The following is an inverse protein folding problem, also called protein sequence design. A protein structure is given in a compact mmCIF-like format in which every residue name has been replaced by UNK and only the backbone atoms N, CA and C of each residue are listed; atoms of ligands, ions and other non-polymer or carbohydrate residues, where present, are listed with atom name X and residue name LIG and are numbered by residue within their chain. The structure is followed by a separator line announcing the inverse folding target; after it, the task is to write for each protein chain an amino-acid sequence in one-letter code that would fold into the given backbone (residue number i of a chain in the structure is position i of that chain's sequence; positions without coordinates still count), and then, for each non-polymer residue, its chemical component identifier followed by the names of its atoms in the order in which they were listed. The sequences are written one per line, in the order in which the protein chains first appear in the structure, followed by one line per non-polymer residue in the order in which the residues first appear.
data_IF_232228685537
#
_entry.id   IF_232228685537
#
_cell.length_a   1.000
_cell.length_b   1.000
_cell.length_c   1.000
_cell.angle_alpha   90.00
_cell.angle_beta   90.00
_cell.angle_gamma   90.00
#
_symmetry.space_group_name_H-M   'P 1'
#
loop_
_entity.id
_entity.type
_entity.pdbx_description
1 polymer ?
#
# COMPACT_ATOMS: atom_id res chain seq x y z
N UNK A 1 16.02 -23.17 35.07
CA UNK A 1 17.17 -22.94 34.34
C UNK A 1 16.88 -21.63 34.49
N UNK A 2 17.88 -20.71 34.13
CA UNK A 2 17.77 -19.04 34.21
C UNK A 2 18.43 -18.50 32.49
N UNK A 3 17.50 -18.05 32.69
CA UNK A 3 17.49 -17.56 30.79
C UNK A 3 17.94 -15.91 31.06
N UNK A 4 19.15 -15.28 30.22
CA UNK A 4 19.66 -13.94 30.56
C UNK A 4 19.61 -13.72 28.84
N UNK A 5 18.78 -13.03 28.57
CA UNK A 5 19.08 -12.18 27.28
C UNK A 5 19.89 -11.10 27.32
N UNK A 6 20.77 -11.35 25.93
CA UNK A 6 22.29 -11.36 25.56
C UNK A 6 22.23 -10.44 24.24
N UNK A 7 22.67 -9.50 23.50
CA UNK A 7 22.67 -8.71 22.45
C UNK A 7 23.91 -9.27 21.73
N UNK A 8 23.46 -9.85 20.13
CA UNK A 8 24.98 -9.87 19.30
C UNK A 8 25.13 -9.25 18.12
N UNK A 9 25.87 -9.01 17.64
CA UNK A 9 25.85 -8.08 16.42
C UNK A 9 26.35 -9.32 15.30
N UNK A 10 25.92 -8.98 13.85
CA UNK A 10 25.96 -9.90 12.92
C UNK A 10 26.40 -8.64 11.99
N UNK A 11 27.70 -8.78 10.80
CA UNK A 11 28.46 -8.21 10.08
C UNK A 11 27.11 -8.67 8.80
N UNK A 12 26.47 -7.66 8.06
CA UNK A 12 25.78 -7.97 6.78
C UNK A 12 26.95 -7.47 5.72
N UNK A 13 26.61 -7.50 4.36
CA UNK A 13 26.82 -6.80 2.78
C UNK A 13 25.48 -6.96 2.36
N UNK A 14 25.59 -5.87 1.50
CA UNK A 14 24.37 -5.58 0.84
C UNK A 14 24.56 -6.69 -0.94
N UNK A 15 24.02 -6.72 -1.18
CA UNK A 15 23.83 -8.06 -2.40
C UNK A 15 24.96 -7.57 -3.33
N UNK A 16 24.74 -5.84 -3.53
CA UNK A 16 25.37 -4.85 -4.61
C UNK A 16 27.08 -4.77 -4.47
N UNK A 17 27.67 -4.71 -2.78
CA UNK A 17 28.98 -5.11 -2.20
C UNK A 17 29.22 -6.52 -2.45
N UNK A 18 28.60 -7.56 -3.37
CA UNK A 18 29.07 -9.00 -3.09
C UNK A 18 29.50 -9.03 -5.03
N UNK A 19 30.03 -10.26 -5.46
CA UNK A 19 30.48 -10.46 -7.22
C UNK A 19 28.84 -10.62 -7.35
N UNK A 20 27.82 -11.52 -6.65
CA UNK A 20 26.33 -12.16 -7.26
C UNK A 20 25.88 -11.40 -8.13
N UNK A 21 25.98 -9.73 -8.12
CA UNK A 21 25.05 -9.46 -9.49
C UNK A 21 25.97 -9.91 -11.00
N UNK A 22 27.24 -10.04 -11.18
CA UNK A 22 28.00 -10.84 -11.99
C UNK A 22 28.21 -12.25 -12.62
N UNK A 23 27.95 -13.27 -11.45
CA UNK A 23 28.07 -13.93 -11.12
C UNK A 23 26.40 -15.00 -11.58
N UNK A 24 25.63 -14.12 -11.15
CA UNK A 24 24.06 -14.28 -11.70
C UNK A 24 23.34 -13.52 -12.22
N UNK A 25 23.78 -13.15 -12.63
CA UNK A 25 22.58 -11.97 -13.46
C UNK A 25 21.24 -11.73 -13.63
N UNK A 26 20.57 -12.93 -14.28
CA UNK A 26 19.19 -13.10 -14.38
C UNK A 26 18.95 -13.27 -12.79
N UNK A 27 19.45 -13.95 -12.19
CA UNK A 27 18.54 -13.95 -10.65
C UNK A 27 19.00 -12.62 -9.95
N UNK A 28 19.61 -12.22 -10.33
CA UNK A 28 20.01 -10.16 -9.88
C UNK A 28 18.81 -9.47 -10.60
N UNK A 29 18.64 -9.40 -11.88
CA UNK A 29 17.62 -9.01 -12.23
C UNK A 29 15.83 -9.28 -11.65
N UNK A 30 16.15 -11.16 -11.46
CA UNK A 30 14.77 -11.34 -10.80
C UNK A 30 14.39 -11.05 -9.42
N UNK A 31 15.57 -11.25 -8.71
CA UNK A 31 15.28 -10.68 -7.39
C UNK A 31 14.96 -8.90 -7.51
N UNK A 32 15.80 -8.30 -8.46
CA UNK A 32 15.28 -6.79 -8.14
C UNK A 32 13.82 -6.36 -8.86
N UNK A 33 13.14 -6.83 -9.77
CA UNK A 33 11.85 -7.22 -10.21
C UNK A 33 10.64 -7.19 -8.97
N UNK A 34 10.83 -8.79 -8.22
CA UNK A 34 9.92 -8.71 -6.86
C UNK A 34 10.39 -7.73 -5.75
N UNK A 35 10.99 -6.91 -5.99
CA UNK A 35 11.50 -5.22 -5.08
C UNK A 35 10.76 -4.12 -5.57
N UNK A 36 10.21 -4.01 -7.03
CA UNK A 36 9.35 -3.22 -7.64
C UNK A 36 8.23 -3.44 -7.50
N UNK A 37 7.07 -2.39 -6.41
CA UNK A 37 6.44 -2.76 -6.23
C UNK A 37 5.57 -2.55 -7.40
N UNK A 38 3.94 -2.89 -7.56
CA UNK A 38 3.07 -2.36 -8.83
C UNK A 38 2.63 -0.71 -8.57
N UNK A 39 3.11 -0.03 -9.14
CA UNK A 39 2.56 0.84 -8.61
C UNK A 39 1.06 1.23 -9.72
N UNK A 40 0.36 0.80 -9.23
CA UNK A 40 -1.30 1.23 -10.19
C UNK A 40 -1.68 2.23 -9.69
N UNK A 41 -2.19 2.95 -10.52
CA UNK A 41 -3.29 4.47 -10.35
C UNK A 41 -4.37 4.25 -11.02
N UNK A 42 -5.14 4.83 -10.62
CA UNK A 42 -6.48 5.19 -10.50
C UNK A 42 -6.96 6.18 -11.76
N UNK A 43 -7.96 5.96 -11.96
CA UNK A 43 -8.67 6.57 -12.92
C UNK A 43 -8.65 8.10 -13.26
N UNK A 44 -8.04 8.80 -11.90
CA UNK A 44 -7.58 10.41 -12.00
C UNK A 44 -6.00 10.36 -12.66
N UNK A 45 -4.96 8.80 -12.56
CA UNK A 45 -4.04 8.98 -12.71
C UNK A 45 -3.00 8.85 -11.30
N UNK A 46 -4.09 8.21 -10.13
CA UNK A 46 -3.14 9.00 -8.88
C UNK A 46 -2.53 7.77 -8.32
N UNK A 47 -1.59 7.16 -7.85
CA UNK A 47 -0.90 6.15 -6.74
C UNK A 47 -2.31 5.27 -6.23
N UNK A 48 -2.90 4.37 -6.62
CA UNK A 48 -3.59 3.36 -6.04
C UNK A 48 -3.24 2.50 -5.24
N UNK A 49 -3.80 1.98 -3.65
CA UNK A 49 -3.25 0.80 -2.96
C UNK A 49 -4.43 0.04 -2.80
N UNK A 50 -4.92 -1.12 -3.55
CA UNK A 50 -6.78 -1.42 -3.70
C UNK A 50 -6.90 -1.84 -2.26
N UNK A 51 -5.81 -2.75 -1.80
CA UNK A 51 -5.88 -3.29 -0.24
C UNK A 51 -6.16 -1.74 0.97
N UNK A 52 -5.62 -0.50 0.94
CA UNK A 52 -5.99 0.73 1.92
C UNK A 52 -7.21 0.50 1.19
N UNK A 53 -7.67 1.02 0.06
CA UNK A 53 -9.39 1.14 -0.22
C UNK A 53 -10.37 0.96 -0.28
N UNK A 54 -10.28 -0.95 0.07
CA UNK A 54 -10.96 -1.47 0.37
C UNK A 54 -10.60 -1.89 2.32
N UNK A 55 -9.86 -1.60 2.63
CA UNK A 55 -10.02 -1.18 4.12
C UNK A 55 -11.06 0.22 4.75
N UNK A 56 -10.51 1.07 3.96
CA UNK A 56 -11.19 2.58 3.67
C UNK A 56 -12.46 2.11 3.30
N UNK A 57 -13.19 1.61 2.61
CA UNK A 57 -14.58 1.52 1.84
C UNK A 57 -15.24 0.21 2.79
N UNK A 58 -14.74 -0.45 3.55
CA UNK A 58 -15.06 -1.81 4.42
C UNK A 58 -15.55 -1.27 5.67
N UNK A 59 -14.04 0.03 6.27
CA UNK A 59 -14.33 0.24 7.16
C UNK A 59 -13.60 -0.75 8.46
N UNK A 60 -12.77 -1.41 7.89
CA UNK A 60 -12.28 -2.83 8.81
C UNK A 60 -11.00 -1.85 9.88
N UNK A 61 -10.30 -1.23 9.79
CA UNK A 61 -9.76 0.20 10.39
C UNK A 61 -9.93 0.03 11.59
N UNK A 62 -8.77 0.13 12.80
CA UNK A 62 -9.35 0.01 14.42
C UNK A 62 -10.42 1.31 14.94
N UNK A 63 -10.29 1.96 13.98
CA UNK A 63 -11.28 3.33 14.37
C UNK A 63 -11.81 3.92 12.81
N UNK A 64 -12.95 4.64 12.49
CA UNK A 64 -13.26 5.29 11.27
C UNK A 64 -12.47 6.08 10.64
N UNK A 65 -12.08 6.06 9.54
CA UNK A 65 -11.33 6.55 8.77
C UNK A 65 -12.38 7.76 7.68
N UNK A 66 -12.14 8.96 7.51
CA UNK A 66 -13.52 10.04 7.02
C UNK A 66 -12.25 10.41 5.97
N UNK A 67 -12.69 10.07 4.88
CA UNK A 67 -12.21 11.09 3.29
C UNK A 67 -13.10 12.08 3.72
N UNK A 68 -12.94 13.31 3.39
CA UNK A 68 -13.49 14.31 3.11
C UNK A 68 -12.55 15.59 3.22
N UNK A 69 -13.41 17.01 2.40
CA UNK A 69 -13.11 18.39 1.79
C UNK A 69 -12.49 18.48 3.09
N UNK A 70 -10.25 18.58 3.51
CA UNK A 70 -10.56 19.07 4.72
C UNK A 70 -8.77 19.92 4.31
N UNK A 71 -8.40 20.73 5.14
CA UNK A 71 -6.89 21.51 4.77
C UNK A 71 -6.34 20.40 5.74
N UNK A 72 -6.25 19.69 6.73
CA UNK A 72 -5.63 18.78 7.62
C UNK A 72 -6.28 17.54 7.90
N UNK A 73 -5.29 16.78 7.51
CA UNK A 73 -5.20 14.80 7.73
C UNK A 73 -4.80 15.16 9.72
N UNK A 74 -5.90 14.50 10.50
CA UNK A 74 -5.12 14.17 11.98
C UNK A 74 -6.13 12.63 12.08
N UNK A 75 -5.52 12.36 13.50
CA UNK A 75 -6.04 11.08 14.27
C UNK A 75 -6.81 11.89 15.44
N UNK A 76 -8.00 11.51 15.38
CA UNK A 76 -8.58 12.00 16.99
C UNK A 76 -8.36 10.99 18.11
N UNK A 77 -8.04 11.34 19.23
CA UNK A 77 -8.17 10.58 20.31
C UNK A 77 -8.86 10.24 21.08
N UNK A 78 -9.18 9.12 22.05
CA UNK A 78 -10.97 8.89 23.19
C UNK A 78 -11.83 8.57 22.60
N UNK A 79 -12.90 8.94 23.08
CA UNK A 79 -13.70 8.41 23.21
C UNK A 79 -14.35 9.29 21.45
N UNK A 80 -14.87 7.97 20.83
CA UNK A 80 -15.23 8.08 19.29
C UNK A 80 -13.80 8.79 18.20
N UNK A 81 -13.01 8.18 18.77
CA UNK A 81 -12.12 8.19 17.91
C UNK A 81 -11.92 7.73 16.26
N UNK A 82 -11.08 8.35 15.68
CA UNK A 82 -11.46 8.40 14.29
C UNK A 82 -9.99 8.80 13.28
N UNK A 83 -9.92 9.06 12.35
CA UNK A 83 -9.26 9.53 11.05
C UNK A 83 -10.17 10.47 9.96
N UNK A 84 -9.26 11.78 10.26
CA UNK A 84 -9.92 12.50 9.28
C UNK A 84 -8.34 12.81 8.28
N UNK A 85 -8.92 12.54 6.78
CA UNK A 85 -7.85 12.76 5.99
C UNK A 85 -8.88 13.14 4.51
N UNK A 86 -7.97 14.57 4.05
CA UNK A 86 -8.12 15.13 2.98
C UNK A 86 -8.58 14.30 1.76
N UNK A 87 -9.41 14.92 0.89
CA UNK A 87 -10.20 13.80 0.01
C UNK A 87 -8.10 12.92 -1.00
N UNK A 88 -8.57 12.36 -1.43
CA UNK A 88 -7.21 12.47 -2.76
C UNK A 88 -6.86 13.05 -3.97
N UNK A 89 -8.04 13.46 -3.91
CA UNK A 89 -7.61 14.27 -5.51
C UNK A 89 -7.08 15.81 -4.63
N UNK A 90 -7.16 16.14 -3.33
CA UNK A 90 -6.68 17.37 -3.06
C UNK A 90 -4.86 17.22 -2.65
N UNK A 91 -4.49 16.01 -2.63
CA UNK A 91 -2.82 16.22 -2.69
C UNK A 91 -2.46 15.87 -4.36
N UNK A 92 -1.37 15.95 -3.88
CA UNK A 92 -0.60 16.69 -5.65
C UNK A 92 0.00 15.05 -5.80
N UNK A 93 0.01 13.81 -5.56
CA UNK A 93 -0.18 12.37 -5.25
C UNK A 93 -0.85 11.90 -4.95
N UNK A 94 -0.88 10.52 -5.51
CA UNK A 94 -1.31 9.33 -4.69
C UNK A 94 -0.74 8.61 -3.33
N UNK A 95 0.52 8.52 -3.53
CA UNK A 95 1.44 8.54 -2.61
C UNK A 95 2.08 9.51 -1.10
N UNK A 96 1.49 10.73 -1.90
CA UNK A 96 1.01 11.46 -0.52
C UNK A 96 -0.20 11.31 0.44
N UNK A 97 -0.90 10.87 -0.37
CA UNK A 97 -2.52 10.75 0.06
C UNK A 97 -2.19 9.62 0.93
N UNK A 98 -1.59 8.08 0.85
CA UNK A 98 -1.90 7.40 1.70
C UNK A 98 0.00 7.20 2.25
N UNK A 99 0.78 8.03 1.91
CA UNK A 99 1.42 8.46 3.23
C UNK A 99 1.34 9.28 4.71
N UNK A 100 0.12 10.09 3.92
CA UNK A 100 -0.58 10.89 5.31
C UNK A 100 -1.34 10.40 6.04
N UNK A 101 -2.34 9.15 5.25
CA UNK A 101 -3.49 8.54 6.02
C UNK A 101 -2.48 7.04 6.66
N UNK A 102 -1.51 6.42 6.15
CA UNK A 102 -0.23 5.58 7.25
C UNK A 102 0.24 6.18 8.51
N UNK A 103 0.40 7.49 8.16
CA UNK A 103 1.02 8.55 9.45
C UNK A 103 -0.04 8.41 10.40
N UNK A 104 -1.17 8.72 10.01
CA UNK A 104 -2.86 8.45 11.22
C UNK A 104 -3.18 7.65 11.32
N UNK A 105 -3.02 6.74 10.47
CA UNK A 105 -3.00 5.27 11.08
C UNK A 105 -2.00 5.07 12.31
N UNK A 106 -0.87 4.71 12.06
CA UNK A 106 -0.05 4.86 13.06
C UNK A 106 -0.10 5.20 14.16
N UNK A 107 -0.67 6.47 14.82
CA UNK A 107 -1.07 7.30 15.37
C UNK A 107 -2.48 6.73 16.09
N UNK A 108 -2.89 5.80 15.30
CA UNK A 108 -4.67 5.13 16.12
C UNK A 108 -4.04 4.06 16.93
N UNK A 109 -2.79 3.32 16.34
CA UNK A 109 -2.28 2.07 16.76
C UNK A 109 -1.87 2.05 18.39
N UNK A 110 -1.20 3.45 18.79
CA UNK A 110 -1.14 3.86 19.95
C UNK A 110 -1.97 3.76 20.86
N UNK A 111 -3.11 3.89 20.86
CA UNK A 111 -4.64 3.61 21.43
C UNK A 111 -4.65 2.52 22.60
N UNK A 112 -5.70 3.07 23.71
CA UNK A 112 -5.86 1.97 24.70
C UNK A 112 -6.34 1.54 23.99
N UNK A 113 -6.09 -0.68 24.43
CA UNK A 113 -7.11 -1.76 23.95
C UNK A 113 -6.10 -1.92 22.49
N UNK A 114 -4.89 -1.30 22.21
CA UNK A 114 -4.10 -1.75 21.39
C UNK A 114 -3.10 -1.84 21.64
N UNK A 115 -1.65 -0.96 21.00
CA UNK A 115 -0.12 -0.60 21.93
C UNK A 115 0.06 -0.07 22.61
N UNK A 116 -1.25 0.70 23.06
CA UNK A 116 -0.72 1.54 24.78
C UNK A 116 0.27 2.45 25.30
N UNK A 117 0.44 2.90 23.66
CA UNK A 117 1.67 3.94 23.93
C UNK A 117 1.56 5.53 25.14
N UNK A 118 2.66 5.59 25.70
CA UNK A 118 2.75 6.81 26.67
C UNK A 118 2.55 7.61 25.32
N UNK A 119 2.00 8.87 25.54
CA UNK A 119 1.30 9.84 24.98
C UNK A 119 1.51 11.31 25.80
N UNK A 120 1.89 11.81 25.00
CA UNK A 120 2.34 12.97 25.25
C UNK A 120 0.87 14.17 24.89
N UNK A 121 0.52 14.84 25.91
CA UNK A 121 -0.99 15.81 25.66
C UNK A 121 -0.51 17.38 24.89
N UNK A 122 0.71 17.40 24.91
CA UNK A 122 1.00 19.32 24.28
C UNK A 122 2.16 18.79 23.23
N UNK A 123 2.02 20.14 22.32
CA UNK A 123 2.52 19.95 21.23
C UNK A 123 4.09 20.15 21.54
N UNK A 124 5.12 19.14 21.26
CA UNK A 124 6.54 20.06 21.71
C UNK A 124 6.96 18.83 23.02
N UNK A 125 6.25 18.52 23.64
CA UNK A 125 7.01 17.75 24.91
C UNK A 125 7.30 16.56 24.20
N UNK A 126 8.35 16.06 25.24
CA UNK A 126 9.43 14.56 24.61
C UNK A 126 8.46 13.63 24.24
N UNK A 127 7.77 13.71 24.79
CA UNK A 127 6.77 12.20 24.34
C UNK A 127 5.64 12.87 23.48
N UNK A 128 5.47 13.52 22.87
CA UNK A 128 4.70 13.80 21.74
C UNK A 128 5.61 13.79 20.59
N UNK A 129 7.09 14.54 20.83
CA UNK A 129 7.96 14.08 20.09
C UNK A 129 8.43 12.60 19.92
N UNK A 130 8.43 12.10 20.68
CA UNK A 130 8.20 10.62 20.80
C UNK A 130 7.09 10.04 19.62
N UNK A 131 5.98 10.06 19.91
CA UNK A 131 5.05 9.65 19.25
C UNK A 131 5.22 9.70 17.74
N UNK A 132 4.96 10.87 17.39
CA UNK A 132 5.46 11.85 15.78
C UNK A 132 6.43 10.84 15.52
N UNK A 133 8.15 10.92 16.00
CA UNK A 133 9.02 9.81 15.39
C UNK A 133 8.43 8.27 15.19
N UNK A 134 7.90 8.08 16.01
CA UNK A 134 7.25 6.49 15.96
C UNK A 134 6.02 6.53 14.56
N UNK A 135 5.04 7.31 14.93
CA UNK A 135 3.90 7.56 13.66
C UNK A 135 4.66 7.74 12.03
N UNK A 136 5.68 8.41 11.78
CA UNK A 136 6.60 8.68 10.57
C UNK A 136 7.08 7.38 10.20
N UNK A 137 7.97 7.18 11.12
CA UNK A 137 8.75 5.64 11.11
C UNK A 137 7.86 4.62 10.58
N UNK A 138 7.06 4.26 11.47
CA UNK A 138 5.91 3.85 10.68
C UNK A 138 5.11 3.57 9.61
N UNK A 139 4.83 4.94 9.36
CA UNK A 139 4.20 5.23 8.01
C UNK A 139 5.48 4.76 6.92
N UNK A 140 6.76 5.37 6.92
CA UNK A 140 7.91 4.64 6.13
C UNK A 140 7.76 3.07 6.10
N UNK A 141 8.33 2.36 6.70
CA UNK A 141 7.98 1.12 6.67
C UNK A 141 7.20 0.50 6.01
N UNK A 142 6.12 1.01 6.11
CA UNK A 142 4.28 0.63 5.74
C UNK A 142 4.33 0.75 4.13
N UNK A 143 4.53 1.91 3.88
CA UNK A 143 4.36 2.94 3.07
C UNK A 143 5.91 1.66 1.62
N UNK A 144 6.93 1.71 2.19
CA UNK A 144 7.95 1.14 1.50
C UNK A 144 7.61 -0.19 1.12
N UNK A 145 7.16 -0.94 1.95
CA UNK A 145 6.60 -2.63 1.81
C UNK A 145 4.99 -2.62 1.17
N UNK A 146 4.53 -1.66 0.96
CA UNK A 146 2.97 -1.24 0.03
C UNK A 146 3.94 -0.59 -1.24
N UNK A 147 4.65 -0.27 -1.48
CA UNK A 147 5.34 0.47 -2.88
C UNK A 147 5.07 1.79 -2.68
N UNK A 148 4.59 2.33 -1.66
CA UNK A 148 4.15 4.27 -1.56
C UNK A 148 5.34 5.18 -1.07
N UNK A 149 5.86 5.81 -2.41
CA UNK A 149 7.38 6.27 -1.75
C UNK A 149 6.80 7.51 -0.94
N UNK A 150 7.67 6.81 0.70
CA UNK A 150 7.35 8.19 1.78
C UNK A 150 8.18 9.02 1.66
N UNK A 151 7.76 10.43 1.28
CA UNK A 151 8.61 11.61 1.70
C UNK A 151 8.26 11.52 2.87
N UNK A 152 9.63 12.39 3.33
CA UNK A 152 9.78 13.27 5.04
C UNK A 152 8.99 14.28 4.44
N UNK A 153 8.39 14.99 5.33
CA UNK A 153 7.14 15.53 5.87
C UNK A 153 7.99 16.87 6.57
N UNK A 154 7.48 18.19 5.86
CA UNK A 154 8.47 19.23 6.54
C UNK A 154 7.94 19.48 8.01
N UNK A 155 7.11 19.34 8.18
CA UNK A 155 6.67 19.26 10.03
C UNK A 155 7.26 18.15 10.84
N UNK A 156 8.32 17.13 10.23
CA UNK A 156 9.08 16.27 10.72
C UNK A 156 10.94 17.22 11.06
N UNK A 157 10.75 18.38 10.37
CA UNK A 157 12.14 19.04 10.40
C UNK A 157 12.15 19.74 11.62
N UNK A 158 10.85 19.94 12.42
CA UNK A 158 10.89 20.49 14.20
C UNK A 158 11.20 19.96 14.89
N UNK A 159 10.91 18.71 14.53
CA UNK A 159 11.31 17.79 15.70
C UNK A 159 12.54 16.93 15.99
N UNK A 160 13.19 16.48 14.92
CA UNK A 160 14.76 16.63 14.58
C UNK A 160 15.76 16.94 15.81
N UNK A 161 15.17 17.90 15.98
CA UNK A 161 16.01 18.91 17.32
C UNK A 161 16.09 18.20 18.32
N UNK A 162 14.80 17.74 19.09
CA UNK A 162 14.30 16.91 19.83
C UNK A 162 15.06 15.69 19.84
N UNK A 163 14.59 14.70 18.76
CA UNK A 163 15.25 13.68 18.33
C UNK A 163 16.73 13.14 18.58
N UNK A 164 17.69 14.33 18.05
CA UNK A 164 19.16 14.03 18.35
C UNK A 164 19.64 14.67 19.71
N UNK A 165 19.00 15.24 20.43
CA UNK A 165 18.70 15.82 22.03
C UNK A 165 18.74 14.29 22.97
N UNK A 166 17.56 13.63 22.52
CA UNK A 166 17.22 12.21 23.30
C UNK A 166 18.40 10.85 22.93
N UNK A 167 18.35 11.20 21.48
CA UNK A 167 19.80 10.09 21.31
C UNK A 167 21.00 10.35 21.77
N UNK A 168 21.14 11.60 21.91
CA UNK A 168 22.93 11.96 22.00
C UNK A 168 22.73 11.59 23.83
N UNK A 169 21.52 12.00 24.43
CA UNK A 169 21.60 11.30 26.12
C UNK A 169 21.38 9.61 26.58
N UNK A 170 20.60 9.13 25.49
CA UNK A 170 19.98 8.02 25.67
C UNK A 170 20.68 7.07 24.47
N UNK A 171 21.57 6.47 23.33
CA UNK A 171 21.22 5.99 22.34
C UNK A 171 20.39 4.77 22.49
N UNK A 172 20.11 4.34 23.65
CA UNK A 172 19.34 2.42 23.28
C UNK A 172 17.85 3.36 23.06
N UNK A 173 17.39 4.53 23.31
CA UNK A 173 15.99 5.09 23.28
C UNK A 173 15.40 4.75 21.48
N UNK A 174 16.12 4.49 20.68
CA UNK A 174 16.02 4.26 19.85
C UNK A 174 15.88 2.75 19.21
N UNK A 175 16.35 1.69 20.35
CA UNK A 175 15.68 0.33 20.16
C UNK A 175 14.44 0.50 20.75
N UNK A 176 13.58 1.36 21.45
CA UNK A 176 12.24 1.51 22.06
C UNK A 176 11.52 2.04 20.79
N UNK A 177 11.85 3.22 20.09
CA UNK A 177 10.91 3.63 19.19
C UNK A 177 11.11 2.66 18.04
N UNK A 178 12.21 1.66 17.72
CA UNK A 178 11.97 0.53 16.41
C UNK A 178 10.88 -0.50 16.82
N UNK A 179 11.23 -1.14 18.16
CA UNK A 179 10.26 -1.84 18.79
C UNK A 179 8.83 -1.10 18.64
N UNK A 180 8.68 -0.35 19.02
CA UNK A 180 7.40 0.10 18.71
C UNK A 180 6.92 0.41 17.12
N UNK A 181 7.78 1.13 16.41
CA UNK A 181 7.64 1.01 15.26
C UNK A 181 7.20 -0.59 14.28
N UNK A 182 8.25 -1.22 14.81
CA UNK A 182 7.77 -2.74 14.22
C UNK A 182 6.46 -3.53 14.81
N UNK A 183 5.94 -2.96 16.07
CA UNK A 183 4.90 -3.48 16.11
C UNK A 183 3.29 -2.91 15.47
N UNK A 184 3.70 -1.52 15.49
CA UNK A 184 2.44 -0.23 14.32
C UNK A 184 2.52 -1.02 12.80
N UNK A 185 3.81 -1.07 12.67
CA UNK A 185 4.31 -1.70 11.38
C UNK A 185 3.19 -2.99 10.80
N UNK A 186 3.38 -3.90 11.60
CA UNK A 186 2.86 -5.31 11.77
C UNK A 186 1.53 -5.31 11.91
N UNK A 187 1.28 -4.55 12.53
CA UNK A 187 -0.70 -4.29 12.78
C UNK A 187 -0.87 -3.92 11.45
N UNK A 188 -0.87 -2.89 11.48
CA UNK A 188 -1.05 -2.21 9.93
C UNK A 188 -0.94 -2.61 8.69
N UNK A 189 0.09 -3.30 8.10
CA UNK A 189 0.20 -4.68 7.49
C UNK A 189 -0.37 -5.76 7.82
N UNK A 190 -0.34 -6.37 8.72
CA UNK A 190 -1.27 -7.36 8.85
C UNK A 190 -3.15 -7.07 8.61
N UNK A 191 -3.77 -6.20 8.48
CA UNK A 191 -5.05 -5.53 8.64
C UNK A 191 -4.74 -5.18 7.26
N UNK A 192 -3.94 -4.83 6.61
CA UNK A 192 -4.08 -4.54 5.08
C UNK A 192 -4.27 -5.69 4.05
N UNK A 193 -3.10 -6.55 4.69
CA UNK A 193 -3.12 -7.94 3.85
C UNK A 193 -4.62 -8.38 3.90
N UNK A 194 -4.99 -8.36 4.88
CA UNK A 194 -6.05 -9.02 5.62
C UNK A 194 -7.42 -8.78 4.88
N UNK A 195 -7.33 -7.72 4.03
CA UNK A 195 -8.67 -7.15 2.79
C UNK A 195 -8.55 -7.94 1.78
N UNK A 196 -7.63 -8.47 1.34
CA UNK A 196 -7.53 -9.31 -0.04
C UNK A 196 -8.49 -9.85 -0.29
N UNK A 197 -9.46 -10.67 0.46
CA UNK A 197 -10.31 -11.53 0.23
C UNK A 197 -11.60 -10.36 -0.04
N UNK A 198 -11.91 -9.04 0.28
CA UNK A 198 -12.92 -7.75 0.10
C UNK A 198 -12.84 -6.85 -1.25
N UNK A 199 -11.04 -7.11 -1.93
CA UNK A 199 -10.90 -6.78 -3.45
C UNK A 199 -12.17 -7.33 -4.43
N UNK A 200 -12.42 -6.39 -4.82
CA UNK A 200 -13.40 -6.93 -6.31
C UNK A 200 -12.77 -7.43 -7.36
N UNK A 201 -13.23 -8.16 -8.10
CA UNK A 201 -12.65 -9.41 -9.01
C UNK A 201 -11.70 -7.90 -10.23
N UNK A 202 -12.00 -6.96 -10.31
CA UNK A 202 -11.27 -6.44 -10.86
C UNK A 202 -9.95 -5.76 -10.51
N UNK A 203 -9.90 -5.34 -8.93
CA UNK A 203 -8.67 -5.27 -8.19
C UNK A 203 -8.05 -6.58 -8.23
N UNK A 204 -8.53 -7.49 -7.70
CA UNK A 204 -7.97 -8.52 -7.88
C UNK A 204 -6.97 -8.91 -9.08
N UNK A 205 -7.85 -8.82 -10.66
CA UNK A 205 -7.02 -8.78 -11.51
C UNK A 205 -6.35 -7.93 -11.96
N UNK A 206 -6.10 -6.64 -11.75
CA UNK A 206 -5.54 -5.36 -11.86
C UNK A 206 -4.01 -6.10 -10.84
N UNK A 207 -4.12 -6.49 -9.57
CA UNK A 207 -2.84 -7.09 -8.90
C UNK A 207 -2.14 -7.88 -9.76
N UNK A 208 -2.98 -9.00 -9.61
CA UNK A 208 -2.39 -10.48 -9.99
C UNK A 208 -1.83 -9.90 -11.95
N UNK A 209 -1.96 -9.83 -12.20
CA UNK A 209 -1.58 -8.82 -13.57
C UNK A 209 -0.30 -8.12 -13.51
N UNK A 210 -0.35 -7.24 -12.03
CA UNK A 210 0.69 -6.32 -12.08
C UNK A 210 1.97 -6.92 -11.67
N UNK A 211 1.57 -7.90 -10.95
CA UNK A 211 2.56 -8.85 -10.53
C UNK A 211 3.03 -9.96 -11.46
N UNK A 212 2.31 -10.26 -12.68
CA UNK A 212 2.48 -11.39 -13.25
C UNK A 212 2.19 -12.61 -12.55
N UNK A 213 1.33 -12.78 -11.74
CA UNK A 213 0.90 -14.02 -11.19
C UNK A 213 -0.02 -14.67 -11.55
N UNK A 214 0.30 -15.61 -12.88
CA UNK A 214 -0.49 -16.53 -13.67
C UNK A 214 -1.36 -17.34 -12.82
N UNK A 215 -1.00 -17.74 -11.94
CA UNK A 215 -2.16 -18.82 -10.97
C UNK A 215 -3.49 -17.89 -10.20
N UNK A 216 -3.05 -16.59 -9.31
CA UNK A 216 -4.25 -15.55 -9.26
C UNK A 216 -5.35 -15.51 -10.39
N UNK A 217 -4.53 -15.25 -11.95
CA UNK A 217 -5.23 -15.27 -13.18
C UNK A 217 -5.98 -15.92 -13.28
N UNK A 218 -5.38 -17.24 -13.24
CA UNK A 218 -6.23 -18.86 -13.55
C UNK A 218 -7.26 -18.70 -12.46
N UNK A 219 -6.88 -18.62 -11.28
CA UNK A 219 -8.35 -18.46 -10.62
C UNK A 219 -9.56 -17.58 -10.65
N UNK A 220 -9.41 -16.74 -10.93
CA UNK A 220 -10.40 -15.49 -11.37
C UNK A 220 -11.14 -15.93 -12.60
N UNK A 221 -10.57 -16.74 -14.12
CA UNK A 221 -10.99 -17.17 -15.14
C UNK A 221 -11.74 -18.52 -14.49
N UNK A 222 -11.01 -19.41 -14.18
CA UNK A 222 -11.85 -20.46 -13.35
C UNK A 222 -13.42 -19.93 -12.91
N UNK A 223 -12.93 -18.82 -11.13
CA UNK A 223 -14.53 -18.23 -11.18
C UNK A 223 -15.34 -17.49 -12.21
N UNK A 224 -15.36 -17.52 -13.29
CA UNK A 224 -15.98 -17.14 -14.42
C UNK A 224 -15.72 -15.71 -14.54
N UNK A 225 -14.85 -15.04 -14.21
CA UNK A 225 -14.13 -13.85 -14.26
C UNK A 225 -14.21 -13.35 -15.68
N UNK A 226 -14.36 -12.36 -16.95
CA UNK A 226 -13.79 -12.28 -17.61
C UNK A 226 -13.46 -10.44 -17.45
N UNK A 227 -12.52 -9.85 -17.70
CA UNK A 227 -12.16 -8.42 -17.80
C UNK A 227 -13.11 -7.59 -18.98
N UNK A 228 -13.31 -6.55 -18.82
CA UNK A 228 -14.03 -5.20 -19.32
C UNK A 228 -12.97 -4.52 -20.34
N UNK A 229 -13.28 -3.92 -21.55
CA UNK A 229 -12.57 -3.32 -22.31
C UNK A 229 -11.90 -2.22 -21.38
N UNK A 230 -13.02 -1.38 -20.56
CA UNK A 230 -11.89 -0.36 -20.22
C UNK A 230 -10.98 -1.20 -18.81
N UNK A 231 -11.42 -2.44 -18.29
CA UNK A 231 -10.16 -3.19 -17.45
C UNK A 231 -8.84 -3.47 -18.59
N UNK A 232 -9.03 -3.66 -19.76
CA UNK A 232 -7.67 -4.16 -20.44
C UNK A 232 -6.93 -2.28 -20.88
N UNK A 233 -7.72 -1.68 -20.63
CA UNK A 233 -7.05 0.13 -21.42
C UNK A 233 -6.51 0.18 -19.95
N UNK A 234 -7.15 -0.08 -18.34
CA UNK A 234 -6.57 0.56 -17.45
C UNK A 234 -5.20 -0.81 -16.96
N UNK A 235 -5.30 -1.26 -17.49
CA UNK A 235 -4.19 -2.46 -17.42
C UNK A 235 -2.98 -1.63 -18.11
N UNK A 236 -3.10 -1.85 -19.62
CA UNK A 236 -2.32 -1.46 -20.39
C UNK A 236 -1.85 0.68 -19.97
N UNK A 237 -2.37 1.16 -18.95
CA UNK A 237 -1.68 1.81 -18.31
C UNK A 237 -0.76 1.73 -16.82
N UNK A 238 -0.99 0.60 -16.14
CA UNK A 238 -0.74 0.28 -15.12
C UNK A 238 0.20 -1.37 -15.32
N UNK A 239 0.31 -1.72 -16.47
CA UNK A 239 1.24 -2.72 -16.19
C UNK A 239 2.27 -2.25 -17.41
N UNK A 240 3.51 -1.81 -17.34
CA UNK A 240 4.85 -1.48 -18.00
C UNK A 240 5.91 -2.72 -18.40
N UNK A 241 5.89 -3.80 -17.56
CA UNK A 241 6.53 -4.59 -18.01
C UNK A 241 5.71 -5.64 -19.00
N UNK A 242 5.92 -6.24 -19.28
CA UNK A 242 5.97 -7.23 -20.37
C UNK A 242 5.16 -8.36 -19.91
N UNK A 243 5.67 -9.10 -18.85
CA UNK A 243 5.76 -10.15 -18.14
C UNK A 243 3.79 -10.41 -17.50
N UNK A 244 3.56 -8.87 -17.17
CA UNK A 244 1.89 -9.13 -16.75
C UNK A 244 1.08 -9.51 -17.72
N UNK A 245 1.28 -8.37 -18.52
CA UNK A 245 0.48 -8.50 -20.50
C UNK A 245 0.85 -10.11 -20.49
N UNK A 246 2.09 -10.60 -20.78
CA UNK A 246 2.18 -12.39 -21.78
C UNK A 246 1.17 -12.83 -20.37
N UNK A 247 1.09 -12.76 -18.95
CA UNK A 247 0.61 -13.17 -18.08
C UNK A 247 -1.04 -13.98 -18.60
N UNK A 248 -1.53 -12.33 -18.50
CA UNK A 248 -2.94 -11.93 -18.69
C UNK A 248 -3.16 -12.40 -20.45
N UNK A 249 -2.36 -12.24 -21.46
CA UNK A 249 -2.46 -12.92 -22.73
C UNK A 249 -2.55 -14.31 -22.94
N UNK A 250 -1.61 -15.18 -22.23
CA UNK A 250 -1.54 -16.35 -22.01
C UNK A 250 -3.30 -17.14 -20.95
N UNK A 251 -3.29 -16.35 -20.06
CA UNK A 251 -4.60 -16.68 -19.34
C UNK A 251 -5.85 -16.69 -19.53
N UNK A 252 -5.98 -15.52 -20.56
CA UNK A 252 -7.52 -14.97 -20.91
C UNK A 252 -7.66 -14.57 -22.61
N UNK A 253 -6.71 -14.75 -23.12
CA UNK A 253 -6.24 -15.18 -24.38
C UNK A 253 -6.35 -13.57 -25.27
N UNK A 254 -5.90 -12.40 -24.46
CA UNK A 254 -6.10 -11.07 -24.81
C UNK A 254 -4.67 -10.59 -25.29
N UNK A 255 -4.91 -10.24 -27.14
CA UNK A 255 -3.71 -9.64 -27.77
C UNK A 255 -3.34 -7.86 -27.50
N UNK A 256 -2.09 -7.82 -26.80
CA UNK A 256 -2.36 -6.31 -26.81
C UNK A 256 -1.43 -5.63 -27.57
N UNK A 257 -0.71 -6.06 -28.92
CA UNK A 257 -0.23 -5.68 -30.09
C UNK A 257 -0.82 -4.99 -31.01
N UNK A 258 -2.56 -5.59 -31.30
CA UNK A 258 -3.62 -4.84 -31.96
C UNK A 258 -4.35 -4.31 -30.84
N UNK A 259 -4.13 -2.98 -31.02
CA UNK A 259 -4.96 -1.54 -30.41
C UNK A 259 -6.17 -1.87 -31.55
N UNK A 260 -6.97 -2.64 -31.33
CA UNK A 260 -8.25 -2.99 -32.29
C UNK A 260 -9.37 -3.40 -30.97
N UNK A 261 -9.95 -2.16 -30.76
CA UNK A 261 -11.38 -2.62 -30.02
C UNK A 261 -12.14 -3.47 -31.50
N UNK A 262 -12.15 -4.96 -31.38
CA UNK A 262 -12.93 -5.50 -32.25
C UNK A 262 -13.35 -6.90 -31.71
N UNK A 263 -14.56 -7.47 -31.59
CA UNK A 263 -15.11 -8.53 -31.50
C UNK A 263 -15.14 -9.06 -29.63
N UNK A 264 -16.15 -8.09 -29.17
CA UNK A 264 -16.81 -8.88 -28.17
C UNK A 264 -18.29 -8.37 -27.87
N UNK A 265 -18.80 -8.09 -29.27
CA UNK A 265 -19.96 -7.45 -29.43
C UNK A 265 -20.89 -7.80 -30.46
N UNK A 266 -20.93 -9.05 -30.85
CA UNK A 266 -21.39 -9.77 -31.93
C UNK A 266 -22.37 -10.94 -31.54
N UNK A 267 -22.49 -11.34 -30.08
CA UNK A 267 -23.85 -11.81 -29.82
C UNK A 267 -24.84 -11.26 -29.06
N UNK A 268 -25.89 -11.40 -29.03
CA UNK A 268 -27.06 -10.78 -28.75
C UNK A 268 -27.70 -9.16 -29.23
N UNK A 269 -28.16 -8.89 -30.26
CA UNK A 269 -29.27 -8.40 -30.92
C UNK A 269 -29.40 -9.40 -31.94
N UNK A 270 -30.42 -10.38 -32.01
CA UNK A 270 -31.72 -10.72 -33.17
C UNK A 270 -32.43 -9.27 -33.31
N UNK A 271 -32.82 -8.72 -34.38
CA UNK A 271 -33.88 -7.69 -34.48
C UNK A 271 -34.86 -8.52 -34.70
N UNK A 272 -36.28 -8.10 -34.28
CA UNK A 272 -37.40 -8.64 -34.24
C UNK A 272 -37.87 -8.46 -35.64
N UNK A 273 -38.45 -9.26 -36.32
CA UNK A 273 -39.19 -8.66 -37.38
C UNK A 273 -40.53 -7.90 -37.07
N UNK A 274 -41.19 -6.95 -37.60
CA UNK A 274 -42.03 -6.09 -37.22
C UNK A 274 -42.96 -5.98 -38.97
N UNK A 275 -43.60 -7.63 -38.89
CA UNK A 275 -44.83 -7.29 -39.98
C UNK A 275 -45.52 -6.30 -39.71
N UNK A 276 -45.71 -5.51 -40.56
CA UNK A 276 -47.04 -4.61 -40.92
C UNK A 276 -47.42 -5.47 -41.63
N UNK A 277 -49.25 -5.60 -41.08
CA UNK A 277 -50.00 -6.01 -42.40
C UNK A 277 -50.58 -4.83 -42.69
N UNK A 278 -51.04 -4.47 -43.91
CA UNK A 278 -52.12 -3.78 -44.18
C UNK A 278 -53.79 -4.18 -43.98
#
# INVERSE_FOLDING_TARGET
YKVTPYMKTYNVFNVSQTNYPEVQPEKWEKLKSQFVPPALKDEQGMYTMPLLDALIRERQWICPIYPRESDSAYYRRGEGCHIIVPLKGQFDTGESFYSTLLHEMAHSTGEVGHLEREKGEVFGDSKYAKEELIAELTSASCGKTMGISTCIREENAMYLKSWLSALSQDPKFIYTILSDVAKASAMIQEKVYGMEPKLSNDEKFLLAASQGDEDKLKELKEAGYNPSLLMIDRLNVNVSNNEGKEAVSKVFGIDFETNKTAEMSKEMVKPAEITMNI
#
